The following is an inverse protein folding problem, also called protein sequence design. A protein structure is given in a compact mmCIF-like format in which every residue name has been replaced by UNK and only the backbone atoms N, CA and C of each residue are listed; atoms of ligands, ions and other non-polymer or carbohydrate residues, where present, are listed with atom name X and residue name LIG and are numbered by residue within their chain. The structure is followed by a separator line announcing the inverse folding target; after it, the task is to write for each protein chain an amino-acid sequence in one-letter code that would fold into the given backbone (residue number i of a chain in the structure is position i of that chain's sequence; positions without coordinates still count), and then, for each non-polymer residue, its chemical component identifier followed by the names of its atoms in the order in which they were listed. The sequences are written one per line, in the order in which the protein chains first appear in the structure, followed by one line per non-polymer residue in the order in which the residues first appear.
data_IF_153169104227
#
_entry.id   IF_153169104227
#
_cell.length_a   1.000
_cell.length_b   1.000
_cell.length_c   1.000
_cell.angle_alpha   90.00
_cell.angle_beta   90.00
_cell.angle_gamma   90.00
#
_symmetry.space_group_name_H-M   'P 1'
#
loop_
_entity.id
_entity.type
_entity.pdbx_description
1 polymer ?
#
# COMPACT_ATOMS: atom_id res chain seq x y z
N UNK A 1 -6.25 21.51 -8.04
CA UNK A 1 -7.33 20.35 -7.23
C UNK A 1 -6.56 20.30 -6.26
N UNK A 2 -7.03 20.33 -5.12
CA UNK A 2 -5.84 19.07 -3.52
C UNK A 2 -6.79 18.02 -3.72
N UNK A 3 -6.20 16.65 -2.92
CA UNK A 3 -6.32 15.60 -3.15
C UNK A 3 -7.76 15.85 -1.99
N UNK A 4 -9.00 14.66 -1.99
CA UNK A 4 -9.51 14.63 -0.94
C UNK A 4 -9.57 13.22 -0.71
N UNK A 5 -9.07 12.33 -1.39
CA UNK A 5 -9.04 11.09 -0.90
C UNK A 5 -7.06 10.29 -1.18
N UNK A 6 -6.83 10.16 -0.65
CA UNK A 6 -5.12 9.87 -0.67
C UNK A 6 -4.75 8.42 -0.51
N UNK A 7 -4.73 7.54 -0.88
CA UNK A 7 -3.84 6.05 -0.78
C UNK A 7 -2.36 6.16 -0.35
N UNK A 8 -2.40 5.49 0.80
CA UNK A 8 -1.05 5.52 0.97
C UNK A 8 -0.35 3.82 1.06
N UNK A 9 0.40 3.65 -0.03
CA UNK A 9 0.89 2.38 -0.09
C UNK A 9 1.68 1.83 1.24
N UNK A 10 1.40 0.77 1.91
CA UNK A 10 2.48 0.27 2.74
C UNK A 10 2.58 -1.68 2.30
N UNK A 11 4.28 -1.90 2.63
CA UNK A 11 4.94 -2.93 2.66
C UNK A 11 5.45 -3.37 3.88
N UNK A 12 4.82 -2.49 5.64
CA UNK A 12 5.49 -2.88 6.54
C UNK A 12 6.78 -2.62 6.79
N UNK A 13 8.33 -2.25 5.60
CA UNK A 13 8.97 -2.24 6.22
C UNK A 13 9.35 -1.14 6.27
N UNK A 14 10.04 -0.65 7.19
CA UNK A 14 11.09 0.88 7.73
C UNK A 14 10.99 1.65 6.26
N UNK A 15 11.26 1.36 5.28
CA UNK A 15 11.30 2.55 4.05
C UNK A 15 10.06 3.01 4.05
N UNK A 16 9.00 2.40 4.43
CA UNK A 16 7.45 3.18 4.32
C UNK A 16 6.84 3.88 4.98
N UNK A 17 8.02 4.18 6.34
CA UNK A 17 7.78 4.99 7.56
C UNK A 17 7.85 6.38 6.89
N UNK A 18 8.59 6.98 6.24
CA UNK A 18 8.61 8.10 5.44
C UNK A 18 6.82 8.89 4.93
N UNK A 19 7.05 7.73 3.77
CA UNK A 19 5.68 7.84 3.42
C UNK A 19 4.66 8.04 4.05
N UNK A 20 4.65 7.00 5.44
CA UNK A 20 3.34 7.47 5.93
C UNK A 20 3.34 8.79 6.76
N UNK A 21 4.21 9.26 6.70
CA UNK A 21 4.29 10.39 8.10
C UNK A 21 3.80 11.60 6.21
N UNK A 22 4.39 11.67 5.51
CA UNK A 22 3.88 12.72 4.38
C UNK A 22 2.19 12.37 3.94
N UNK A 23 1.57 11.22 3.99
CA UNK A 23 0.46 10.95 3.91
C UNK A 23 -0.11 11.21 4.84
N UNK A 24 0.47 11.30 6.09
CA UNK A 24 -0.87 11.87 7.35
C UNK A 24 -0.50 13.49 7.24
N UNK A 25 0.22 13.85 6.97
CA UNK A 25 0.88 15.65 7.08
C UNK A 25 -0.36 16.28 5.75
N UNK A 26 -0.25 15.24 4.28
CA UNK A 26 -1.20 15.90 3.48
C UNK A 26 -2.45 15.52 3.88
N UNK A 27 -2.96 14.19 4.86
CA UNK A 27 -4.49 14.20 5.03
C UNK A 27 -4.91 15.43 5.68
N UNK A 28 -4.02 15.62 6.39
CA UNK A 28 -4.28 16.58 7.74
C UNK A 28 -4.18 18.16 6.77
N UNK A 29 -3.28 18.31 5.96
CA UNK A 29 -3.79 19.48 5.53
C UNK A 29 -4.57 20.11 4.33
N UNK A 30 -5.30 18.63 3.84
CA UNK A 30 -6.16 18.81 2.77
C UNK A 30 -7.71 18.47 3.16
N UNK A 31 -7.26 17.98 4.79
CA UNK A 31 -8.65 17.37 5.00
C UNK A 31 -9.04 16.34 4.35
N UNK A 32 -8.37 15.33 4.29
CA UNK A 32 -8.21 14.66 3.12
C UNK A 32 -8.61 13.06 4.13
N UNK A 33 -9.49 12.47 3.20
CA UNK A 33 -9.53 10.76 3.53
C UNK A 33 -8.33 9.91 3.27
N UNK A 34 -8.03 9.46 4.47
CA UNK A 34 -6.50 8.46 4.01
C UNK A 34 -6.97 7.01 3.75
N UNK A 35 -6.93 6.57 2.79
CA UNK A 35 -6.76 4.81 2.54
C UNK A 35 -5.17 4.48 2.89
N UNK A 36 -5.11 3.26 4.27
CA UNK A 36 -3.85 3.10 3.84
C UNK A 36 -3.92 1.21 3.38
N UNK A 37 -3.18 0.91 2.49
CA UNK A 37 -3.69 0.21 1.04
C UNK A 37 -2.12 -0.86 1.71
N UNK A 38 -2.33 -2.14 1.48
CA UNK A 38 -1.49 -3.73 1.52
C UNK A 38 -1.46 -4.69 0.05
N UNK A 39 -1.18 -5.12 -0.38
CA UNK A 39 -0.98 -5.74 -1.59
C UNK A 39 -0.42 -7.06 -0.82
N UNK A 40 -1.03 -8.01 -0.55
CA UNK A 40 -0.29 -9.59 -0.56
C UNK A 40 -0.09 -10.10 -2.06
N UNK A 41 1.34 -10.38 -1.98
CA UNK A 41 1.99 -10.36 -3.41
C UNK A 41 1.57 -11.64 -3.87
N UNK A 42 1.12 -12.56 -4.57
CA UNK A 42 0.27 -13.54 -5.13
C UNK A 42 2.05 -14.16 -5.70
N UNK A 43 2.53 -13.54 -6.42
CA UNK A 43 3.65 -14.56 -6.80
C UNK A 43 4.46 -14.96 -5.57
N UNK A 44 4.70 -14.81 -4.84
CA UNK A 44 5.44 -15.06 -3.40
C UNK A 44 4.88 -16.65 -2.71
N UNK A 45 3.65 -16.54 -3.30
CA UNK A 45 2.14 -17.68 -2.29
C UNK A 45 2.58 -19.00 -3.43
N UNK A 46 2.92 -18.84 -4.97
CA UNK A 46 3.35 -19.71 -5.35
C UNK A 46 2.07 -20.95 -6.13
N UNK A 47 1.26 -20.74 -5.92
CA UNK A 47 -0.31 -20.88 -6.17
C UNK A 47 -1.31 -20.10 -6.75
N UNK A 48 -1.91 -20.79 -8.11
CA UNK A 48 -2.72 -19.82 -8.86
C UNK A 48 -3.99 -19.45 -7.92
N UNK A 49 -3.88 -18.17 -7.27
CA UNK A 49 -4.98 -17.40 -6.49
C UNK A 49 -6.69 -17.74 -6.41
N UNK A 50 -6.69 -18.44 -8.56
CA UNK A 50 -8.19 -18.20 -8.78
C UNK A 50 -8.66 -19.95 -9.33
N UNK A 51 -8.05 -21.04 -8.45
CA UNK A 51 -8.76 -22.08 -9.03
C UNK A 51 -9.39 -22.18 -7.49
N UNK A 52 -10.67 -23.08 -7.80
CA UNK A 52 -11.47 -23.49 -7.01
C UNK A 52 -11.10 -24.84 -6.34
N UNK A 53 -9.99 -25.74 -7.01
CA UNK A 53 -9.48 -26.65 -6.63
C UNK A 53 -8.37 -26.45 -5.33
N UNK A 54 -7.83 -25.43 -4.73
CA UNK A 54 -6.95 -24.87 -3.84
C UNK A 54 -6.83 -26.21 -2.64
N UNK A 55 -6.09 -26.09 -1.85
CA UNK A 55 -6.02 -27.42 -0.88
C UNK A 55 -6.53 -26.88 0.00
N UNK A 56 -6.98 -27.46 0.87
CA UNK A 56 -7.48 -26.32 2.67
C UNK A 56 -5.98 -25.74 3.30
N UNK A 57 -5.52 -26.57 3.05
CA UNK A 57 -3.68 -26.50 4.53
C UNK A 57 -3.16 -24.97 3.57
N UNK A 58 -3.45 -24.35 2.16
CA UNK A 58 -2.96 -23.19 1.25
C UNK A 58 -4.22 -22.10 1.86
N UNK A 59 -5.38 -22.29 1.68
CA UNK A 59 -6.18 -21.65 1.94
C UNK A 59 -6.49 -21.19 3.57
N UNK A 60 -6.15 -22.33 4.31
CA UNK A 60 -6.15 -21.94 5.71
C UNK A 60 -4.61 -21.19 5.95
N UNK A 61 -3.40 -21.02 5.05
CA UNK A 61 -2.61 -20.32 6.06
C UNK A 61 -2.63 -18.99 4.70
N UNK A 62 -2.87 -19.02 3.54
CA UNK A 62 -3.55 -17.73 3.29
C UNK A 62 -4.53 -16.44 4.12
N UNK A 63 -5.65 -17.50 4.91
CA UNK A 63 -6.38 -16.88 5.70
C UNK A 63 -5.60 -16.14 6.97
N UNK A 64 -4.39 -16.82 7.55
CA UNK A 64 -3.64 -16.71 8.41
C UNK A 64 -2.89 -15.20 8.17
N UNK A 65 -2.09 -14.95 6.87
CA UNK A 65 -1.68 -14.48 6.30
C UNK A 65 -2.68 -12.58 6.23
N UNK A 66 -3.63 -12.99 5.74
CA UNK A 66 -4.58 -11.95 5.76
C UNK A 66 -5.10 -11.26 6.72
N UNK A 67 -4.94 -12.16 7.88
CA UNK A 67 -5.30 -11.67 9.30
C UNK A 67 -4.45 -11.08 9.80
N UNK A 68 -3.29 -11.29 9.48
CA UNK A 68 -1.88 -10.46 10.34
C UNK A 68 -1.88 -9.61 9.57
N UNK A 69 -1.76 -9.32 8.30
CA UNK A 69 -2.10 -8.01 7.35
C UNK A 69 -3.07 -6.93 7.70
N UNK A 70 -4.34 -7.89 7.80
CA UNK A 70 -5.41 -6.72 8.60
C UNK A 70 -4.85 -5.87 10.12
N UNK A 71 -4.68 -7.10 10.83
CA UNK A 71 -4.35 -6.39 12.30
C UNK A 71 -2.88 -5.47 12.10
N UNK A 72 -2.09 -5.63 11.13
CA UNK A 72 -0.79 -4.72 11.32
C UNK A 72 -1.66 -3.54 9.95
N UNK A 73 -2.12 -2.87 9.98
CA UNK A 73 -3.26 -2.03 8.88
C UNK A 73 -3.82 -1.73 9.74
N UNK A 74 -4.59 -1.98 11.09
CA UNK A 74 -5.48 -1.73 12.27
C UNK A 74 -4.45 -0.38 12.90
N UNK A 75 -3.41 -1.73 13.86
CA UNK A 75 -2.32 -0.61 14.47
C UNK A 75 -1.64 0.62 14.08
N UNK A 76 -1.49 0.57 12.59
CA UNK A 76 -1.13 2.02 11.52
C UNK A 76 -1.76 3.01 11.99
N UNK A 77 -3.39 2.31 10.98
CA UNK A 77 -4.43 3.36 10.95
C UNK A 77 -5.20 3.96 12.88
N UNK A 78 -5.08 3.58 13.71
CA UNK A 78 -4.79 3.27 15.08
C UNK A 78 -3.61 5.25 15.22
N UNK A 79 -2.36 4.49 14.20
CA UNK A 79 -1.56 5.77 14.98
C UNK A 79 -2.03 7.29 13.83
N UNK A 80 -2.62 7.08 12.89
CA UNK A 80 -3.19 7.80 12.09
C UNK A 80 -4.10 8.91 12.70
N UNK A 81 -5.45 7.40 12.93
CA UNK A 81 -6.75 8.27 13.72
C UNK A 81 -6.17 9.34 15.10
N UNK A 82 -5.30 9.87 14.89
CA UNK A 82 -4.30 10.42 16.53
C UNK A 82 -4.50 12.01 15.48
N UNK A 83 -4.14 11.98 14.52
CA UNK A 83 -4.06 13.49 13.57
C UNK A 83 -5.11 13.76 12.30
N UNK A 84 -5.89 12.39 11.64
CA UNK A 84 -7.25 12.01 11.06
C UNK A 84 -8.49 11.75 11.70
N UNK A 85 -9.02 12.77 10.84
CA UNK A 85 -10.95 11.98 11.23
C UNK A 85 -11.04 11.07 10.73
N UNK A 86 -10.75 10.83 9.21
CA UNK A 86 -11.04 9.78 8.18
C UNK A 86 -9.74 8.74 7.71
N UNK A 87 -10.05 7.46 8.32
CA UNK A 87 -8.55 6.85 8.10
C UNK A 87 -9.44 5.76 7.91
N UNK A 88 -9.21 4.83 6.91
CA UNK A 88 -9.81 3.18 6.46
C UNK A 88 -8.07 2.59 5.93
N UNK A 89 -8.63 1.49 6.23
CA UNK A 89 -7.92 0.62 5.67
C UNK A 89 -8.27 -0.57 4.63
N UNK A 90 -6.98 -0.92 3.61
CA UNK A 90 -7.95 -2.04 2.82
C UNK A 90 -6.62 -3.10 2.22
N UNK A 91 -7.00 -4.16 1.64
CA UNK A 91 -6.00 -5.32 1.48
C UNK A 91 -6.71 -6.25 0.10
N UNK A 92 -5.57 -6.38 -0.69
CA UNK A 92 -5.71 -6.91 -1.91
C UNK A 92 -4.53 -8.09 -1.76
N UNK A 93 -5.21 -9.10 -2.81
CA UNK A 93 -3.83 -10.22 -3.07
C UNK A 93 -3.70 -9.99 -4.82
N UNK A 94 -3.03 -10.10 -5.43
CA UNK A 94 -2.58 -10.01 -6.53
C UNK A 94 -0.89 -9.47 -6.66
N UNK A 95 -0.76 -8.77 -7.92
CA UNK A 95 0.35 -8.20 -8.23
C UNK A 95 0.62 -6.59 -7.94
N UNK A 96 1.73 -6.44 -6.89
CA UNK A 96 1.40 -5.19 -6.43
C UNK A 96 1.00 -4.26 -7.21
N UNK A 97 1.74 -3.48 -8.12
CA UNK A 97 1.79 -2.40 -8.76
C UNK A 97 0.14 -2.66 -9.98
N UNK A 98 -0.13 -3.51 -10.27
CA UNK A 98 -1.49 -3.58 -10.91
C UNK A 98 -2.58 -3.87 -9.86
N UNK A 99 -2.46 -3.96 -8.73
CA UNK A 99 -3.89 -3.84 -7.90
C UNK A 99 -3.79 -2.28 -6.95
N UNK A 100 -2.67 -1.78 -6.86
CA UNK A 100 -2.22 -0.44 -6.34
C UNK A 100 -3.39 0.72 -7.24
N UNK A 101 -3.13 0.09 -8.88
CA UNK A 101 -3.38 1.52 -9.78
C UNK A 101 -5.27 1.00 -9.99
N UNK A 102 -5.40 -0.42 -9.65
CA UNK A 102 -6.51 -0.51 -9.93
C UNK A 102 -7.64 -0.47 -9.06
N UNK A 103 -6.75 -0.34 -7.72
CA UNK A 103 -8.23 0.11 -6.36
C UNK A 103 -7.79 1.85 -6.13
N UNK A 104 -6.82 2.18 -7.10
CA UNK A 104 -6.83 3.22 -7.11
C UNK A 104 -8.51 4.17 -8.45
N UNK A 105 -8.13 3.63 -9.24
CA UNK A 105 -9.83 3.65 -10.16
C UNK A 105 -10.49 3.40 -9.21
N UNK A 106 -10.63 2.40 -8.87
CA UNK A 106 -12.07 2.15 -8.21
C UNK A 106 -12.19 3.19 -7.32
N UNK A 107 -11.59 3.43 -6.23
CA UNK A 107 -12.06 4.03 -5.42
C UNK A 107 -11.75 6.11 -5.50
N UNK A 108 -11.59 6.32 -6.90
CA UNK A 108 -11.52 7.42 -7.34
C UNK A 108 -10.53 8.11 -6.13
N UNK A 109 -8.78 7.25 -6.16
CA UNK A 109 -8.35 8.51 -5.37
C UNK A 109 -7.60 9.08 -6.12
N UNK A 110 -7.01 10.31 -5.19
CA UNK A 110 -6.69 11.64 -6.22
C UNK A 110 -5.62 11.61 -5.60
N UNK A 111 -4.53 10.55 -5.10
CA UNK A 111 -2.76 11.05 -4.81
C UNK A 111 -3.02 9.77 -4.17
N UNK A 112 -1.59 9.10 -4.53
CA UNK A 112 -0.88 7.76 -4.51
C UNK A 112 0.16 8.40 -3.16
N UNK A 113 0.22 8.00 -2.35
CA UNK A 113 1.84 7.99 -1.55
C UNK A 113 2.28 6.39 -1.37
N UNK A 114 3.51 6.34 -1.87
CA UNK A 114 4.44 5.14 -1.32
C UNK A 114 6.07 5.66 -1.11
N UNK A 115 6.07 4.48 -0.80
CA UNK A 115 8.09 4.32 -0.71
C UNK A 115 8.46 4.21 -2.36
N UNK A 116 9.82 4.84 -2.06
CA UNK A 116 10.29 4.38 -3.70
C UNK A 116 11.59 2.65 -3.24
N UNK A 117 11.33 2.16 -2.36
CA UNK A 117 11.99 0.82 -2.06
C UNK A 117 11.05 0.28 -0.55
N UNK A 118 10.77 -1.45 -1.28
CA UNK A 118 10.40 -1.85 -0.45
C UNK A 118 11.69 -2.86 0.30
N UNK A 119 11.27 -4.42 0.83
CA UNK A 119 11.80 -5.45 1.70
C UNK A 119 13.45 -5.13 1.00
N UNK A 120 13.55 -5.73 -0.40
CA UNK A 120 14.65 -5.63 -1.15
C UNK A 120 15.19 -4.51 -1.52
N UNK A 121 15.11 -3.33 -1.41
CA UNK A 121 15.84 -1.82 -1.16
C UNK A 121 17.41 -2.11 -1.64
N UNK A 122 17.45 -2.24 -2.83
CA UNK A 122 18.82 -2.39 -3.57
C UNK A 122 19.27 -1.03 -3.40
N UNK A 123 20.56 -0.74 -2.67
CA UNK A 123 21.39 0.04 -2.60
C UNK A 123 21.70 0.91 -4.14
N UNK A 124 21.48 0.62 -5.18
CA UNK A 124 22.03 0.84 -6.46
C UNK A 124 20.61 1.51 -7.33
N UNK A 125 19.71 1.10 -6.77
CA UNK A 125 18.54 1.23 -7.65
C UNK A 125 17.94 2.79 -6.64
N UNK A 126 17.46 3.35 -7.91
CA UNK A 126 16.57 4.70 -7.60
C UNK A 126 15.10 4.42 -7.63
N UNK A 127 14.48 3.50 -7.29
CA UNK A 127 13.33 3.13 -7.53
C UNK A 127 13.40 2.07 -7.60
N UNK A 128 12.37 1.32 -6.76
CA UNK A 128 11.80 -0.35 -6.97
C UNK A 128 10.56 -0.65 -7.87
N UNK A 129 10.72 -1.91 -8.15
CA UNK A 129 9.82 -2.43 -9.30
C UNK A 129 8.23 -1.79 -8.96
N UNK A 130 8.25 -1.98 -7.83
CA UNK A 130 6.42 -2.03 -7.34
C UNK A 130 5.87 -0.11 -7.93
N UNK A 131 7.04 0.80 -7.29
CA UNK A 131 7.25 2.44 -7.21
C UNK A 131 6.89 2.23 -8.77
N UNK A 132 8.49 2.26 -9.87
CA UNK A 132 8.53 2.53 -10.82
C UNK A 132 6.84 2.26 -12.20
N UNK A 133 6.32 0.64 -11.46
CA UNK A 133 5.26 0.41 -12.38
C UNK A 133 4.07 1.23 -12.13
N UNK A 134 3.75 1.77 -10.83
CA UNK A 134 2.79 2.72 -10.01
C UNK A 134 3.18 4.10 -11.05
N UNK A 135 4.12 4.98 -10.60
CA UNK A 135 4.68 5.79 -11.29
C UNK A 135 3.99 6.15 -13.07
N UNK A 136 4.40 5.07 -13.42
CA UNK A 136 4.15 4.58 -14.94
C UNK A 136 2.90 4.57 -15.25
N UNK A 137 1.96 3.89 -14.34
CA UNK A 137 0.31 3.24 -15.19
C UNK A 137 -0.82 4.28 -14.33
N UNK A 138 -0.14 4.79 -12.91
CA UNK A 138 -1.06 5.82 -12.56
C UNK A 138 -1.62 6.35 -13.14
N UNK A 139 -3.39 6.74 -13.16
CA UNK A 139 -3.99 7.82 -13.67
C UNK A 139 -3.90 9.23 -12.74
N UNK A 140 -3.88 9.19 -11.51
CA UNK A 140 -3.85 9.99 -10.80
C UNK A 140 -2.05 10.45 -10.34
N UNK A 141 -1.95 11.40 -9.71
CA UNK A 141 -0.29 11.90 -9.23
C UNK A 141 -0.38 10.78 -8.19
N UNK A 142 1.13 10.61 -8.38
CA UNK A 142 1.96 9.69 -7.60
C UNK A 142 3.00 10.32 -6.58
N UNK A 143 3.17 10.58 -5.59
CA UNK A 143 4.14 10.75 -4.46
C UNK A 143 5.33 9.28 -3.95
N UNK A 144 6.28 10.06 -4.39
CA UNK A 144 7.26 8.48 -3.96
C UNK A 144 8.14 9.38 -2.77
N UNK A 145 8.33 8.62 -1.85
CA UNK A 145 8.86 8.89 -0.83
C UNK A 145 10.33 8.42 -0.30
N UNK A 146 11.78 9.00 -0.61
CA UNK A 146 12.86 7.76 -0.24
C UNK A 146 12.84 8.33 1.03
N UNK A 147 13.20 6.66 1.38
CA UNK A 147 13.35 6.71 2.92
C UNK A 147 15.18 7.26 2.83
N UNK A 148 15.28 7.43 4.18
CA UNK A 148 16.53 8.49 4.24
C UNK A 148 17.83 6.94 4.78
N UNK A 149 17.85 6.55 3.70
CA UNK A 149 19.16 5.47 4.12
C UNK A 149 20.37 6.55 4.33
N UNK A 150 20.38 6.14 5.74
CA UNK A 150 21.85 6.38 6.19
C UNK A 150 23.10 5.47 5.70
#
# INVERSE_FOLDING_TARGET
MLPKKILLCTDFSDNSKPARQHATDYGKAFEAELIIFHVINSSRIGYPLLDEGMPADIRSALSDIQQSVEKALSLIATECRKELAQVQTSVRIGTPAREIVRFAEEESIQLIVMGTHGWTGFKHLIMGSTAENVVRTARCPVLTVKSSSQ
#
